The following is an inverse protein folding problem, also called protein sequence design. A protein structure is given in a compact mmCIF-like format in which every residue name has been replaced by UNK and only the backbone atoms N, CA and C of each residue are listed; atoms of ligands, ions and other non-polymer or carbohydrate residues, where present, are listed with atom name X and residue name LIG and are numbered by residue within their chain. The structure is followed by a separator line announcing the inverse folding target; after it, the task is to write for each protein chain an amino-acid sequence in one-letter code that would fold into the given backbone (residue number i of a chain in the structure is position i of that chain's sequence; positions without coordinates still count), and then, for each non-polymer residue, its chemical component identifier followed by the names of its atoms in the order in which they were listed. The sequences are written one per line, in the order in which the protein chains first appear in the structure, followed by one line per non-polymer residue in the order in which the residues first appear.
data_IF_361169214936
#
_entry.id   IF_361169214936
#
_cell.length_a   1.000
_cell.length_b   1.000
_cell.length_c   1.000
_cell.angle_alpha   90.00
_cell.angle_beta   90.00
_cell.angle_gamma   90.00
#
_symmetry.space_group_name_H-M   'P 1'
#
loop_
_entity.id
_entity.type
_entity.pdbx_description
1 polymer ?
#
# COMPACT_ATOMS: atom_id res chain seq x y z
N UNK A 1 -33.97 5.87 59.76
CA UNK A 1 -32.75 5.79 58.51
C UNK A 1 -33.69 4.39 57.50
N UNK A 2 -32.98 4.73 56.41
CA UNK A 2 -33.19 3.92 55.58
C UNK A 2 -32.87 4.62 54.21
N UNK A 3 -31.87 4.77 53.52
CA UNK A 3 -31.06 5.18 52.63
C UNK A 3 -31.46 4.35 51.36
N UNK A 4 -32.14 3.88 50.65
CA UNK A 4 -32.34 2.96 49.44
C UNK A 4 -31.19 3.45 48.08
N UNK A 5 -30.40 3.11 47.70
CA UNK A 5 -29.45 2.66 47.37
C UNK A 5 -29.79 2.99 45.60
N UNK A 6 -29.16 3.77 44.79
CA UNK A 6 -29.87 4.12 43.42
C UNK A 6 -27.75 2.92 42.86
N UNK A 7 -28.68 2.06 42.24
CA UNK A 7 -27.70 1.28 41.60
C UNK A 7 -27.15 2.06 39.87
N UNK A 8 -26.37 2.54 39.33
CA UNK A 8 -26.14 2.98 38.26
C UNK A 8 -25.54 1.67 37.39
N UNK A 9 -26.18 1.35 36.63
CA UNK A 9 -25.31 0.17 35.63
C UNK A 9 -24.92 1.36 34.77
N UNK A 10 -23.44 1.25 34.29
CA UNK A 10 -22.63 1.59 33.07
C UNK A 10 -22.48 0.86 32.38
N UNK A 11 -23.15 1.03 31.07
CA UNK A 11 -22.74 0.13 29.77
C UNK A 11 -21.50 0.20 28.91
N UNK A 12 -20.89 -0.37 29.05
CA UNK A 12 -19.26 -0.25 28.39
C UNK A 12 -19.78 -0.80 26.80
N UNK A 13 -20.09 0.15 25.91
CA UNK A 13 -20.34 -0.31 24.51
C UNK A 13 -19.00 -0.56 24.42
N UNK A 14 -18.51 -1.83 24.23
CA UNK A 14 -17.27 -2.25 23.02
C UNK A 14 -17.35 -1.96 21.86
N UNK A 15 -16.60 -1.16 21.35
CA UNK A 15 -16.36 -0.89 20.02
C UNK A 15 -16.31 -1.98 19.26
N UNK A 16 -16.84 -2.88 18.74
CA UNK A 16 -16.15 -3.94 17.59
C UNK A 16 -15.52 -3.12 16.37
N UNK A 17 -14.51 -2.88 16.15
CA UNK A 17 -13.95 -2.26 14.71
C UNK A 17 -14.09 -3.52 14.31
N UNK A 18 -14.87 -4.03 13.28
CA UNK A 18 -14.56 -5.04 12.27
C UNK A 18 -13.79 -4.70 11.57
N UNK A 19 -12.63 -5.34 11.46
CA UNK A 19 -11.68 -5.15 10.41
C UNK A 19 -12.10 -5.30 8.98
N UNK A 20 -12.61 -4.24 8.28
CA UNK A 20 -13.04 -4.43 6.71
C UNK A 20 -12.25 -4.56 5.99
N UNK A 21 -10.84 -5.33 6.27
CA UNK A 21 -10.07 -6.19 5.42
C UNK A 21 -10.57 -6.84 5.54
N UNK A 22 -10.92 -8.51 4.79
CA UNK A 22 -11.47 -9.28 4.09
C UNK A 22 -10.31 -10.24 3.13
N UNK A 23 -9.83 -10.77 3.29
CA UNK A 23 -8.49 -11.34 2.12
C UNK A 23 -9.38 -12.31 1.35
N UNK A 24 -9.05 -12.47 0.27
CA UNK A 24 -9.79 -13.03 -0.98
C UNK A 24 -9.81 -14.39 -0.80
N UNK A 25 -10.65 -15.18 -0.76
CA UNK A 25 -10.87 -16.59 -0.38
C UNK A 25 -10.29 -17.28 -1.48
N UNK A 26 -9.85 -16.80 -2.48
CA UNK A 26 -9.70 -17.66 -4.10
C UNK A 26 -7.70 -18.07 -3.42
N UNK A 27 -6.84 -16.83 -3.13
CA UNK A 27 -5.38 -16.75 -2.55
C UNK A 27 -5.45 -16.69 -1.19
N UNK A 28 -5.88 -17.86 -0.52
CA UNK A 28 -5.56 -18.23 1.00
C UNK A 28 -3.94 -18.24 0.85
N UNK A 29 -3.84 -17.13 1.86
CA UNK A 29 -2.66 -17.57 2.39
C UNK A 29 -1.96 -18.52 2.90
N UNK A 30 -2.73 -19.58 3.53
CA UNK A 30 -2.04 -21.04 4.17
C UNK A 30 -1.78 -22.24 2.72
N UNK A 31 -2.51 -21.41 1.77
CA UNK A 31 -2.31 -22.62 0.15
C UNK A 31 -0.89 -22.33 -0.42
N UNK A 32 -0.05 -21.15 -0.06
CA UNK A 32 1.01 -20.55 -0.58
C UNK A 32 1.86 -21.71 -0.65
N UNK A 33 2.29 -21.99 -1.76
CA UNK A 33 3.71 -22.98 -1.53
C UNK A 33 4.93 -22.26 -1.74
N UNK A 34 5.18 -21.29 -2.39
CA UNK A 34 6.04 -20.61 -3.01
C UNK A 34 5.67 -19.11 -3.04
N UNK A 35 6.87 -17.67 -3.24
CA UNK A 35 6.68 -16.90 -3.51
C UNK A 35 7.88 -16.47 -4.23
N UNK A 36 7.86 -15.72 -5.78
CA UNK A 36 8.98 -15.60 -6.11
C UNK A 36 8.86 -13.90 -6.43
N UNK A 37 9.90 -12.98 -6.28
CA UNK A 37 9.86 -11.32 -6.27
C UNK A 37 10.27 -11.55 -8.24
N UNK A 38 9.57 -11.43 -8.85
CA UNK A 38 9.79 -11.30 -10.53
C UNK A 38 10.37 -10.00 -10.94
N UNK A 39 10.08 -8.76 -9.93
CA UNK A 39 10.59 -7.17 -10.32
C UNK A 39 10.20 -6.53 -8.77
N UNK A 40 11.42 -6.41 -8.27
CA UNK A 40 11.46 -5.99 -6.64
C UNK A 40 11.37 -4.63 -6.55
N UNK A 41 11.31 -3.64 -8.46
CA UNK A 41 10.93 -2.16 -8.59
C UNK A 41 10.93 -2.07 -9.53
N UNK A 42 10.01 -1.67 -10.03
CA UNK A 42 9.63 -1.53 -11.54
C UNK A 42 9.14 0.11 -11.48
N UNK A 43 9.15 0.81 -12.46
CA UNK A 43 8.02 2.19 -13.03
C UNK A 43 6.86 1.47 -13.57
N UNK A 44 5.90 2.47 -13.52
CA UNK A 44 5.11 2.38 -14.58
C UNK A 44 5.19 3.38 -15.52
N UNK A 45 4.35 3.41 -16.65
CA UNK A 45 5.01 3.94 -17.90
C UNK A 45 4.02 5.20 -17.24
N UNK A 46 2.84 5.14 -16.57
CA UNK A 46 2.22 6.65 -16.72
C UNK A 46 2.41 8.18 -16.07
N UNK A 47 3.43 7.79 -15.25
CA UNK A 47 3.46 9.17 -13.93
C UNK A 47 4.73 9.75 -13.68
N UNK A 48 5.02 10.61 -13.16
CA UNK A 48 5.62 11.78 -12.65
C UNK A 48 7.16 10.77 -11.80
N UNK A 49 8.44 11.17 -12.50
CA UNK A 49 9.81 10.03 -11.93
C UNK A 49 10.08 10.88 -11.29
N UNK A 50 9.28 12.06 -10.34
CA UNK A 50 10.34 12.90 -9.33
C UNK A 50 9.36 12.80 -7.77
N UNK A 51 8.52 12.22 -7.84
CA UNK A 51 7.78 12.15 -6.34
C UNK A 51 8.25 10.63 -5.50
N UNK A 52 8.90 9.92 -6.17
CA UNK A 52 9.91 8.36 -5.50
C UNK A 52 10.99 8.01 -6.49
N UNK A 53 11.94 7.68 -5.75
CA UNK A 53 12.55 7.34 -6.67
C UNK A 53 12.12 5.68 -6.44
N UNK A 54 11.78 4.55 -7.24
CA UNK A 54 11.54 3.09 -7.43
C UNK A 54 12.15 2.26 -6.80
N UNK A 55 13.55 2.48 -6.56
CA UNK A 55 14.46 1.75 -6.29
C UNK A 55 14.65 2.06 -4.55
N UNK A 56 13.94 2.95 -3.85
CA UNK A 56 13.64 3.07 -2.44
C UNK A 56 12.34 1.80 -2.52
N UNK A 57 11.55 1.46 -3.28
CA UNK A 57 10.62 0.35 -3.46
C UNK A 57 10.40 -0.41 -3.42
N UNK A 58 11.66 -1.21 -2.39
CA UNK A 58 11.75 -2.55 -2.71
C UNK A 58 10.72 -4.10 -2.11
N UNK A 59 9.75 -4.01 -2.77
CA UNK A 59 9.14 -5.54 -2.69
C UNK A 59 9.91 -6.31 -1.90
N UNK A 60 9.14 -7.36 -0.98
CA UNK A 60 9.75 -8.70 -0.12
C UNK A 60 8.80 -9.58 -0.36
N UNK A 61 9.16 -10.72 0.60
CA UNK A 61 8.03 -11.76 0.01
C UNK A 61 6.84 -11.33 1.72
N UNK A 62 7.57 -10.78 2.25
CA UNK A 62 6.26 -10.46 3.24
C UNK A 62 6.06 -9.45 2.74
N UNK A 63 6.15 -8.10 2.17
CA UNK A 63 4.56 -7.75 1.80
C UNK A 63 3.72 -8.61 0.90
N UNK A 64 4.22 -9.32 0.02
CA UNK A 64 3.28 -10.41 -0.66
C UNK A 64 2.12 -11.52 0.05
N UNK A 65 2.95 -12.05 1.20
CA UNK A 65 1.76 -12.02 2.21
C UNK A 65 1.39 -11.34 3.20
N UNK A 66 1.96 -9.96 3.64
CA UNK A 66 0.87 -9.17 3.81
C UNK A 66 -0.61 -8.80 3.36
N UNK A 67 0.13 -8.48 1.60
CA UNK A 67 -1.28 -8.51 0.66
C UNK A 67 -2.06 -9.74 0.92
N UNK A 68 -1.79 -10.71 0.86
CA UNK A 68 -2.80 -12.06 0.37
C UNK A 68 -3.52 -12.32 1.97
N UNK A 69 -3.27 -11.73 2.60
CA UNK A 69 -3.72 -11.91 4.34
C UNK A 69 -4.57 -10.58 4.34
N UNK A 70 -4.61 -9.63 3.60
CA UNK A 70 -5.03 -8.52 3.77
C UNK A 70 -6.00 -7.64 2.37
N UNK A 71 -5.64 -7.56 1.41
CA UNK A 71 -6.24 -7.15 0.44
C UNK A 71 -7.67 -7.41 0.14
N UNK A 72 -8.71 -6.36 -0.27
CA UNK A 72 -9.58 -6.39 -0.46
C UNK A 72 -10.20 -6.29 -2.14
N UNK A 73 -11.01 -7.27 -2.49
CA UNK A 73 -11.32 -6.93 -4.11
C UNK A 73 -11.95 -5.63 -3.89
N UNK A 74 -11.81 -4.78 -5.41
CA UNK A 74 -12.36 -3.63 -5.33
C UNK A 74 -12.71 -3.65 -7.08
N UNK A 75 -13.43 -2.99 -7.61
CA UNK A 75 -13.98 -2.82 -9.03
C UNK A 75 -12.74 -2.06 -9.92
N UNK A 76 -12.42 -2.78 -11.19
CA UNK A 76 -11.80 -2.05 -12.07
C UNK A 76 -11.78 -0.70 -12.01
N UNK A 77 -13.43 0.23 -12.02
CA UNK A 77 -13.31 2.04 -12.02
C UNK A 77 -12.67 2.70 -11.00
N UNK A 78 -12.98 1.35 -9.91
CA UNK A 78 -12.40 2.02 -8.33
C UNK A 78 -10.87 1.71 -8.83
N UNK A 79 -10.22 0.69 -9.14
CA UNK A 79 -9.12 0.95 -9.28
C UNK A 79 -8.31 2.46 -10.34
N UNK A 80 -8.86 2.26 -11.18
CA UNK A 80 -8.40 3.22 -12.07
C UNK A 80 -9.16 4.70 -11.95
N UNK A 81 -9.39 5.29 -11.12
CA UNK A 81 -9.93 6.33 -10.80
C UNK A 81 -9.13 7.39 -11.13
N UNK A 82 -9.43 8.51 -11.17
CA UNK A 82 -8.65 9.67 -11.10
C UNK A 82 -8.29 10.09 -10.09
N UNK A 83 -9.10 9.67 -9.14
CA UNK A 83 -8.97 10.18 -7.67
C UNK A 83 -8.07 9.21 -6.73
N UNK A 84 -7.54 8.35 -7.41
CA UNK A 84 -6.75 7.14 -6.65
C UNK A 84 -5.56 7.61 -6.26
N UNK A 85 -4.79 7.63 -5.70
CA UNK A 85 -3.27 7.73 -5.43
C UNK A 85 -2.58 6.82 -5.91
N UNK A 86 -1.65 7.48 -6.48
CA UNK A 86 -0.98 6.70 -7.25
C UNK A 86 1.07 7.07 -6.87
N UNK A 87 1.90 6.33 -7.15
CA UNK A 87 3.49 6.40 -6.86
C UNK A 87 4.06 6.70 -8.05
N UNK A 88 3.61 5.93 -8.79
CA UNK A 88 4.35 5.16 -10.52
C UNK A 88 4.88 4.10 -10.15
N UNK A 89 5.46 3.81 -8.66
CA UNK A 89 6.05 2.52 -8.20
C UNK A 89 5.55 1.32 -7.89
N UNK A 90 5.82 0.37 -8.86
CA UNK A 90 5.14 -0.76 -8.17
C UNK A 90 6.79 -2.50 -7.87
N UNK A 91 5.96 -3.34 -7.18
CA UNK A 91 6.70 -4.65 -7.53
C UNK A 91 5.87 -5.51 -8.01
N UNK A 92 6.72 -6.71 -8.62
CA UNK A 92 5.53 -8.07 -8.65
C UNK A 92 6.37 -8.98 -8.14
N UNK A 93 5.46 -9.53 -8.03
CA UNK A 93 5.99 -11.21 -7.68
C UNK A 93 4.94 -12.03 -8.38
N UNK A 94 5.59 -13.52 -8.28
CA UNK A 94 4.54 -14.70 -8.55
C UNK A 94 4.32 -15.53 -7.22
N UNK A 95 3.13 -16.01 -6.92
CA UNK A 95 2.94 -16.80 -5.84
C UNK A 95 2.27 -18.33 -6.91
N UNK A 96 2.77 -19.42 -6.33
CA UNK A 96 2.44 -20.54 -6.36
C UNK A 96 1.62 -21.00 -5.53
N UNK A 97 0.79 -21.74 -5.57
CA UNK A 97 -0.28 -22.50 -4.63
C UNK A 97 0.16 -23.55 -4.71
N UNK A 98 -0.23 -24.47 -3.52
CA UNK A 98 -0.02 -25.79 -3.57
C UNK A 98 -0.66 -26.82 -4.67
N UNK A 99 -1.48 -26.34 -4.89
CA UNK A 99 -2.99 -26.88 -5.63
C UNK A 99 -2.33 -27.10 -7.62
N UNK A 100 -0.82 -26.32 -7.54
CA UNK A 100 -0.71 -25.91 -8.83
C UNK A 100 -0.83 -24.55 -9.45
N UNK A 101 -1.84 -24.07 -8.67
CA UNK A 101 -2.18 -22.70 -9.41
C UNK A 101 -1.46 -21.74 -9.17
N UNK A 102 -0.82 -20.56 -10.08
CA UNK A 102 -0.08 -19.48 -10.04
C UNK A 102 -1.14 -18.33 -10.00
N UNK A 103 -0.62 -17.12 -9.58
CA UNK A 103 -0.88 -16.22 -10.01
C UNK A 103 0.31 -15.06 -9.79
N UNK A 104 0.29 -14.06 -10.73
CA UNK A 104 0.77 -12.82 -10.74
C UNK A 104 0.35 -11.74 -10.05
N UNK A 105 1.36 -10.97 -8.91
CA UNK A 105 0.84 -9.80 -8.50
C UNK A 105 0.85 -8.78 -8.52
N UNK A 106 0.98 -7.56 -8.67
CA UNK A 106 1.95 -6.15 -8.48
C UNK A 106 1.17 -5.34 -7.49
N UNK A 107 2.22 -4.78 -6.49
CA UNK A 107 1.98 -4.28 -5.36
C UNK A 107 2.33 -2.87 -5.75
N UNK A 108 1.40 -1.92 -5.02
CA UNK A 108 2.04 -0.41 -5.07
C UNK A 108 2.14 0.11 -3.56
N UNK A 109 3.14 0.91 -3.40
CA UNK A 109 3.22 1.38 -1.84
C UNK A 109 2.02 2.30 -1.20
N UNK A 110 0.90 2.25 -2.37
CA UNK A 110 -0.10 2.80 -1.94
C UNK A 110 -1.14 2.19 -1.48
N UNK A 111 -0.77 0.37 -1.77
CA UNK A 111 -1.66 -0.70 -1.55
C UNK A 111 -2.72 -1.14 -2.41
N UNK A 112 -2.56 -0.40 -3.29
CA UNK A 112 -3.60 -0.77 -4.92
C UNK A 112 -2.18 -2.04 -5.24
N UNK A 113 -3.15 -2.67 -5.46
CA UNK A 113 -2.62 -4.27 -5.98
C UNK A 113 -3.78 -4.68 -7.07
N UNK A 114 -3.05 -5.54 -8.30
CA UNK A 114 -3.48 -5.88 -9.06
C UNK A 114 -2.91 -7.32 -9.61
N UNK A 115 -3.55 -8.62 -9.82
CA UNK A 115 -3.57 -9.77 -10.05
C UNK A 115 -4.12 -10.27 -11.29
N UNK A 116 -3.59 -11.59 -11.63
CA UNK A 116 -3.89 -12.20 -12.65
C UNK A 116 -3.32 -13.69 -12.41
N UNK A 117 -4.33 -14.53 -12.78
CA UNK A 117 -3.83 -16.07 -12.91
C UNK A 117 -3.12 -16.06 -14.25
N UNK A 118 -1.80 -17.17 -13.82
CA UNK A 118 -1.09 -17.47 -14.91
C UNK A 118 -0.75 -18.78 -15.08
N UNK A 119 0.44 -19.05 -16.40
CA UNK A 119 0.49 -20.34 -16.54
C UNK A 119 1.80 -20.20 -15.67
N UNK A 120 3.07 -21.34 -15.84
CA UNK A 120 4.56 -22.14 -15.44
C UNK A 120 5.31 -21.17 -16.12
N UNK A 121 4.85 -19.98 -17.10
CA UNK A 121 5.69 -18.93 -17.76
C UNK A 121 5.56 -18.22 -17.69
N UNK A 122 4.38 -17.80 -16.32
CA UNK A 122 3.93 -16.35 -15.94
C UNK A 122 3.07 -15.60 -16.92
N UNK A 123 2.98 -16.09 -17.80
CA UNK A 123 1.65 -15.63 -18.86
C UNK A 123 0.04 -15.83 -18.50
N UNK A 124 -0.66 -14.51 -18.34
CA UNK A 124 -1.65 -14.46 -18.01
C UNK A 124 -2.62 -15.95 -18.82
N UNK A 125 -3.62 -16.55 -17.83
CA UNK A 125 -4.21 -17.68 -18.46
C UNK A 125 -6.06 -17.17 -18.47
N UNK A 126 -6.15 -15.87 -17.53
CA UNK A 126 -7.13 -15.40 -17.51
C UNK A 126 -7.32 -13.99 -17.96
N UNK A 127 -8.18 -13.42 -18.76
CA UNK A 127 -8.32 -11.87 -18.63
C UNK A 127 -9.58 -11.37 -18.49
N UNK A 128 -10.39 -10.62 -17.99
CA UNK A 128 -9.26 -9.37 -17.23
C UNK A 128 -8.74 -10.10 -15.65
N UNK A 129 -7.74 -9.16 -15.41
CA UNK A 129 -7.31 -9.47 -13.82
C UNK A 129 -8.29 -9.15 -13.06
N UNK A 130 -7.66 -9.59 -11.50
CA UNK A 130 -8.66 -8.64 -10.91
C UNK A 130 -7.76 -7.70 -9.76
N UNK A 131 -8.61 -6.88 -9.29
CA UNK A 131 -8.15 -5.22 -8.63
C UNK A 131 -8.22 -5.35 -6.96
N UNK A 132 -7.21 -4.74 -6.56
CA UNK A 132 -7.70 -5.02 -4.96
C UNK A 132 -6.87 -3.61 -4.64
N UNK A 133 -7.55 -3.34 -2.81
CA UNK A 133 -7.24 -2.27 -2.59
C UNK A 133 -6.53 -2.97 -0.70
N UNK A 134 -5.83 -2.25 -0.80
CA UNK A 134 -5.09 -2.99 0.85
C UNK A 134 -4.46 -1.57 1.62
N UNK A 135 -5.15 -0.92 2.60
CA UNK A 135 -4.78 -0.18 3.73
C UNK A 135 -3.75 -0.60 4.35
N UNK A 136 -3.74 -1.59 4.84
CA UNK A 136 -2.55 -2.38 6.11
C UNK A 136 -1.55 -2.22 5.38
N UNK A 137 -1.16 -2.62 3.94
CA UNK A 137 -0.17 -2.89 3.18
C UNK A 137 0.53 -1.05 2.89
N UNK A 138 -0.57 -0.32 2.84
CA UNK A 138 0.08 0.79 2.58
C UNK A 138 0.29 1.27 4.15
N UNK A 139 -0.28 1.56 4.84
CA UNK A 139 0.30 1.62 6.25
C UNK A 139 1.65 1.16 6.48
N UNK A 140 1.75 0.22 6.21
CA UNK A 140 3.27 -0.44 6.84
C UNK A 140 4.26 -0.03 5.77
N UNK A 141 3.67 -0.25 4.49
CA UNK A 141 4.85 0.57 3.11
C UNK A 141 5.22 1.56 3.60
N UNK A 142 4.54 2.59 3.95
CA UNK A 142 4.73 4.13 3.51
C UNK A 142 5.33 4.73 5.34
N UNK A 143 5.35 3.35 6.18
CA UNK A 143 5.93 3.83 7.29
C UNK A 143 7.50 3.34 6.54
N UNK A 144 7.80 2.08 5.90
CA UNK A 144 8.93 1.62 5.80
C UNK A 144 9.72 2.63 4.97
N UNK A 145 9.47 3.60 3.89
CA UNK A 145 9.42 4.56 3.17
C UNK A 145 9.37 5.99 3.48
N UNK A 146 9.44 6.37 4.74
CA UNK A 146 9.34 7.79 5.33
C UNK A 146 10.83 7.97 4.73
N UNK A 147 11.81 7.68 5.28
CA UNK A 147 14.15 8.50 4.18
C UNK A 147 13.11 8.81 3.05
N UNK A 148 12.78 7.90 2.38
CA UNK A 148 12.59 7.83 0.78
C UNK A 148 11.78 8.74 0.20
N UNK A 149 10.48 9.08 1.12
CA UNK A 149 9.58 10.07 0.96
C UNK A 149 10.13 11.31 1.53
N UNK A 150 10.94 11.62 2.82
CA UNK A 150 11.75 12.90 3.43
C UNK A 150 12.59 13.23 2.32
N UNK A 151 13.63 12.87 1.25
CA UNK A 151 14.48 13.05 0.49
C UNK A 151 14.11 12.99 -0.83
N UNK A 152 12.71 12.21 -1.51
CA UNK A 152 11.67 13.30 -2.36
C UNK A 152 11.18 14.70 -2.09
N UNK A 153 10.38 15.02 -0.82
CA UNK A 153 10.22 16.20 -1.00
C UNK A 153 11.38 17.37 -0.83
N UNK A 154 12.47 17.00 -0.05
CA UNK A 154 13.93 17.62 -0.41
C UNK A 154 13.82 18.13 -1.31
N UNK A 155 14.21 16.90 -2.28
CA UNK A 155 14.70 17.43 -3.77
C UNK A 155 13.46 18.50 -4.31
N UNK A 156 12.22 18.63 -4.18
CA UNK A 156 11.38 18.53 -4.77
C UNK A 156 11.57 20.59 -4.50
N UNK A 157 11.33 20.38 -2.97
CA UNK A 157 11.05 21.81 -2.49
C UNK A 157 12.63 22.71 -2.81
N UNK A 158 13.61 21.87 -2.61
CA UNK A 158 15.04 22.86 -3.60
C UNK A 158 15.16 23.24 -4.81
N UNK A 159 13.97 22.34 -5.49
CA UNK A 159 14.26 22.92 -6.74
C UNK A 159 13.28 23.76 -7.25
N UNK A 160 11.62 23.92 -6.54
CA UNK A 160 11.02 24.94 -6.43
C UNK A 160 11.58 26.19 -6.20
N UNK A 161 12.48 26.16 -4.81
CA UNK A 161 13.71 27.50 -4.48
C UNK A 161 13.95 28.07 -5.28
N UNK A 162 15.16 26.91 -5.60
CA UNK A 162 16.17 27.08 -6.76
C UNK A 162 15.49 27.72 -8.04
N UNK A 163 14.22 27.45 -8.47
CA UNK A 163 13.30 28.02 -9.86
C UNK A 163 12.52 29.44 -9.58
N UNK A 164 12.54 29.99 -8.30
CA UNK A 164 11.96 30.71 -7.65
C UNK A 164 10.56 30.92 -7.68
N UNK A 165 9.90 29.83 -7.80
CA UNK A 165 8.68 29.04 -7.52
C UNK A 165 8.36 29.74 -5.94
N UNK A 166 9.10 29.40 -5.25
CA UNK A 166 8.55 29.64 -3.49
C UNK A 166 9.77 30.76 -3.21
N UNK A 167 9.71 31.20 -2.37
CA UNK A 167 10.90 31.90 -1.40
C UNK A 167 11.79 31.61 -0.99
N UNK A 168 12.88 32.08 -1.05
CA UNK A 168 14.30 31.23 -0.18
C UNK A 168 13.76 31.51 0.75
N UNK A 169 14.22 30.24 1.29
CA UNK A 169 14.31 29.67 2.66
C UNK A 169 12.41 28.85 3.15
N UNK A 170 11.94 28.94 2.51
CA UNK A 170 10.50 28.50 2.82
C UNK A 170 10.42 27.02 2.07
N UNK A 171 11.22 26.54 1.32
CA UNK A 171 11.62 24.83 1.34
C UNK A 171 11.92 24.46 2.46
N UNK A 172 12.94 24.71 3.05
CA UNK A 172 13.50 24.35 4.76
C UNK A 172 12.14 23.82 5.87
N UNK A 173 11.40 25.19 5.52
CA UNK A 173 10.07 25.75 6.28
C UNK A 173 9.33 24.64 6.35
N UNK A 174 8.85 24.01 4.95
CA UNK A 174 8.12 23.13 4.70
C UNK A 174 8.55 21.86 4.88
N UNK A 175 9.95 21.80 4.48
CA UNK A 175 10.12 20.59 4.60
C UNK A 175 10.14 19.92 6.13
N UNK A 176 10.68 20.82 7.02
CA UNK A 176 10.08 20.57 8.94
C UNK A 176 9.37 20.15 9.21
N UNK A 177 7.41 20.97 8.91
CA UNK A 177 6.74 20.79 8.89
C UNK A 177 6.08 19.02 8.32
N UNK A 178 6.30 18.76 7.11
CA UNK A 178 6.05 17.26 6.33
C UNK A 178 6.82 16.60 7.10
N UNK A 179 8.49 16.32 7.20
CA UNK A 179 8.64 16.02 8.57
C UNK A 179 8.28 15.24 9.67
N UNK A 180 7.84 16.54 10.66
CA UNK A 180 7.15 16.23 12.13
C UNK A 180 5.46 15.65 11.67
N UNK A 181 5.17 16.17 10.71
CA UNK A 181 3.81 15.30 10.67
C UNK A 181 3.89 14.18 10.04
N UNK A 182 4.92 13.37 9.31
CA UNK A 182 4.99 12.25 9.34
C UNK A 182 5.83 11.01 10.62
N UNK A 183 6.20 12.42 11.44
CA UNK A 183 6.91 11.58 12.89
C UNK A 183 5.82 11.26 13.95
N UNK A 184 4.83 12.25 13.75
CA UNK A 184 3.70 11.26 14.55
C UNK A 184 2.97 10.12 14.58
N UNK A 185 2.87 9.71 16.29
CA UNK A 185 2.38 8.07 15.92
C UNK A 185 1.39 7.83 15.02
#
# INVERSE_FOLDING_TARGET
MTKAGILLLTLFTAATTASTYAADKRYPLYSVEKIEIVDPSSRSAWEDKNFLDCSDVILTEEDVRHALKHMRRISKKSYFSEDTERTGCSGGASVTFRNGKIIVIGIEPTGRINTFEANAKLEPTAVPGSFYDCDPCRKRKMALLKDALNRADERRLKKLEAEGAIPHGEAERRLKILRADRDQP
#
